data_IF_987869402811
#
_entry.id   IF_987869402811
#
_cell.length_a   1.000
_cell.length_b   1.000
_cell.length_c   1.000
_cell.angle_alpha   90.00
_cell.angle_beta   90.00
_cell.angle_gamma   90.00
#
_symmetry.space_group_name_H-M   'P 1'
#
loop_
_entity.id
_entity.type
_entity.pdbx_description
1 polymer ?
#
# COMPACT_ATOMS: atom_id res chain seq x y z
N UNK A 1 7.99 25.60 8.45
CA UNK A 1 7.63 24.84 7.57
C UNK A 1 7.42 26.06 6.80
N UNK A 2 7.73 26.11 5.68
CA UNK A 2 7.44 27.25 4.45
C UNK A 2 6.68 26.38 3.45
N UNK A 3 5.94 27.09 2.67
CA UNK A 3 4.80 26.32 1.29
C UNK A 3 5.24 27.65 0.28
N UNK A 4 5.21 27.02 -0.81
CA UNK A 4 5.54 28.49 -1.94
C UNK A 4 4.89 27.41 -2.88
N UNK A 5 4.04 28.77 -3.86
CA UNK A 5 3.05 28.39 -4.90
C UNK A 5 4.33 28.79 -6.01
N UNK A 6 4.72 27.97 -6.79
CA UNK A 6 5.09 28.41 -8.14
C UNK A 6 4.64 27.53 -9.04
N UNK A 7 3.94 27.91 -9.91
CA UNK A 7 3.31 28.19 -11.15
C UNK A 7 1.93 27.02 -10.90
N UNK A 8 1.98 26.30 -11.44
CA UNK A 8 0.88 25.27 -10.89
C UNK A 8 0.98 24.02 -9.78
N UNK A 9 2.47 24.12 -9.23
CA UNK A 9 2.87 23.37 -8.39
C UNK A 9 2.72 23.94 -7.01
N UNK A 10 2.67 23.13 -6.20
CA UNK A 10 3.50 23.58 -4.62
C UNK A 10 5.04 22.63 -4.31
N UNK A 11 5.93 23.92 -3.68
CA UNK A 11 7.23 23.25 -3.08
C UNK A 11 7.33 23.31 -1.39
N UNK A 12 7.39 22.35 -0.52
CA UNK A 12 7.22 22.12 0.96
C UNK A 12 9.17 22.41 1.47
N UNK A 13 9.20 23.60 1.44
CA UNK A 13 10.73 23.52 3.09
C UNK A 13 10.21 22.90 4.03
N UNK A 14 11.42 22.32 4.73
CA UNK A 14 10.88 21.83 6.08
C UNK A 14 12.61 22.16 6.85
N UNK A 15 12.71 22.60 7.97
CA UNK A 15 13.80 23.69 7.92
C UNK A 15 14.51 22.94 9.24
N UNK A 16 13.43 22.06 9.81
CA UNK A 16 14.05 21.24 11.71
C UNK A 16 13.14 19.67 10.80
N UNK A 17 13.58 18.95 11.84
CA UNK A 17 13.33 17.33 11.83
C UNK A 17 11.76 17.32 12.13
N UNK A 18 10.75 17.04 11.74
CA UNK A 18 9.80 16.84 12.11
C UNK A 18 9.45 15.73 12.91
N UNK A 19 8.07 15.38 13.44
CA UNK A 19 7.75 14.34 14.32
C UNK A 19 6.87 13.95 13.30
N UNK A 20 6.31 12.58 13.70
CA UNK A 20 5.82 11.73 12.62
C UNK A 20 4.43 12.03 12.49
N UNK A 21 3.85 12.83 13.13
CA UNK A 21 2.57 13.50 12.93
C UNK A 21 2.51 14.79 12.10
N UNK A 22 3.82 15.79 12.01
CA UNK A 22 3.46 16.95 11.30
C UNK A 22 4.31 16.41 9.86
N UNK A 23 4.70 15.10 9.73
CA UNK A 23 5.05 14.69 8.44
C UNK A 23 3.86 13.79 7.92
N UNK A 24 3.18 12.96 8.64
CA UNK A 24 1.60 12.73 8.33
C UNK A 24 1.34 13.65 7.40
N UNK A 25 0.40 14.93 8.73
CA UNK A 25 0.10 15.78 7.96
C UNK A 25 0.32 16.99 6.37
N UNK A 26 1.81 16.65 6.31
CA UNK A 26 2.04 17.44 5.31
C UNK A 26 2.09 16.09 3.67
N UNK A 27 2.56 15.12 4.30
CA UNK A 27 2.31 13.80 3.63
C UNK A 27 0.39 13.72 2.71
N UNK A 28 -0.46 14.06 3.44
CA UNK A 28 -1.80 14.16 3.18
C UNK A 28 -2.15 15.28 2.38
N UNK A 29 -1.48 16.34 2.42
CA UNK A 29 -1.75 17.30 1.89
C UNK A 29 -0.91 17.60 0.51
N UNK A 30 0.17 16.80 0.33
CA UNK A 30 0.86 16.49 -0.35
C UNK A 30 0.19 15.43 -1.88
N UNK A 31 -0.42 14.54 -0.87
CA UNK A 31 -1.12 13.30 -1.70
C UNK A 31 -2.57 13.72 -2.47
N UNK A 32 -2.88 14.93 -2.22
CA UNK A 32 -4.42 15.60 -2.64
C UNK A 32 -4.49 15.47 -3.91
N UNK A 33 -5.69 14.65 -4.54
CA UNK A 33 -5.76 13.99 -6.09
C UNK A 33 -5.14 12.58 -6.18
N UNK A 34 -4.54 12.13 -5.23
CA UNK A 34 -3.28 10.78 -5.32
C UNK A 34 -4.95 9.92 -4.91
N UNK A 35 -5.43 8.74 -5.86
CA UNK A 35 -6.08 8.15 -4.81
C UNK A 35 -5.79 6.90 -4.25
N UNK A 36 -5.84 6.66 -3.29
CA UNK A 36 -5.50 5.39 -2.04
C UNK A 36 -5.82 4.15 -2.95
N UNK A 37 -4.71 3.10 -2.73
CA UNK A 37 -4.73 1.83 -3.82
C UNK A 37 -5.26 1.13 -2.87
N UNK A 38 -6.00 1.42 -1.40
CA UNK A 38 -6.64 0.73 -0.48
C UNK A 38 -7.44 1.73 0.23
N UNK A 39 -9.03 1.14 0.15
CA UNK A 39 -9.86 2.27 1.23
C UNK A 39 -9.36 1.70 2.44
N UNK A 40 -9.56 0.19 2.84
CA UNK A 40 -9.04 -0.41 3.58
C UNK A 40 -7.73 -0.22 4.55
N UNK A 41 -7.64 0.60 5.78
CA UNK A 41 -6.52 0.95 6.45
C UNK A 41 -6.22 -0.57 6.92
N UNK A 42 -4.67 -0.57 6.51
CA UNK A 42 -3.87 -1.76 7.15
C UNK A 42 -2.62 -1.43 7.68
N UNK A 43 -1.93 -2.57 8.43
CA UNK A 43 -0.80 -2.28 9.18
C UNK A 43 -0.10 -3.55 8.00
N UNK A 44 -0.37 -3.66 7.03
CA UNK A 44 0.23 -4.34 6.05
C UNK A 44 0.76 -3.29 5.44
N UNK A 45 2.12 -4.02 4.77
CA UNK A 45 2.42 -2.79 3.09
C UNK A 45 2.19 -3.46 2.03
N UNK A 46 1.44 -2.81 1.54
CA UNK A 46 1.20 -2.95 -0.09
C UNK A 46 1.45 -2.05 -0.84
N UNK A 47 2.36 -2.85 -1.87
CA UNK A 47 2.87 -2.36 -3.10
C UNK A 47 2.68 -3.08 -4.26
N UNK A 48 2.47 -2.22 -5.51
CA UNK A 48 1.85 -3.14 -6.83
C UNK A 48 2.91 -2.34 -7.91
N UNK A 49 3.22 -3.48 -8.52
CA UNK A 49 4.52 -3.24 -9.75
C UNK A 49 3.43 -3.86 -10.88
N UNK A 50 3.64 -2.98 -12.15
CA UNK A 50 3.18 -3.03 -13.31
C UNK A 50 4.09 -3.36 -14.35
N UNK A 51 3.68 -4.63 -15.21
CA UNK A 51 5.08 -4.84 -16.25
C UNK A 51 3.82 -5.32 -17.21
N UNK A 52 3.94 -4.13 -18.51
CA UNK A 52 3.38 -4.60 -19.74
C UNK A 52 1.57 -4.70 -19.38
N UNK A 53 0.80 -5.75 -19.40
CA UNK A 53 -0.05 -6.38 -19.69
C UNK A 53 -0.54 -6.58 -18.09
N UNK A 54 0.50 -6.49 -16.93
CA UNK A 54 0.31 -7.18 -15.77
C UNK A 54 0.57 -6.28 -14.89
N UNK A 55 0.22 -6.83 -13.22
CA UNK A 55 0.58 -6.16 -12.27
C UNK A 55 0.54 -7.53 -11.15
N UNK A 56 1.61 -7.41 -10.66
CA UNK A 56 2.31 -7.83 -9.10
C UNK A 56 1.99 -6.80 -7.97
N UNK A 57 1.13 -7.47 -7.02
CA UNK A 57 0.76 -6.58 -5.79
C UNK A 57 1.38 -7.49 -4.70
N UNK A 58 2.42 -7.50 -3.99
CA UNK A 58 2.98 -7.73 -2.80
C UNK A 58 2.56 -7.37 -1.61
N UNK A 59 2.23 -8.24 -0.81
CA UNK A 59 1.35 -7.97 0.26
C UNK A 59 2.16 -8.59 1.77
N UNK A 60 3.03 -7.60 2.62
CA UNK A 60 3.93 -8.16 3.23
C UNK A 60 3.79 -7.67 4.47
N UNK A 61 3.70 -8.27 5.60
CA UNK A 61 3.45 -8.14 7.35
C UNK A 61 4.96 -7.70 7.85
N UNK A 62 5.80 -6.32 7.73
CA UNK A 62 6.78 -6.33 8.40
C UNK A 62 6.58 -6.05 9.48
N UNK A 63 5.26 -6.11 10.71
CA UNK A 63 4.60 -5.91 11.65
C UNK A 63 5.65 -7.45 12.75
N UNK A 64 5.70 -7.24 13.75
CA UNK A 64 6.29 -8.47 14.85
C UNK A 64 4.72 -9.00 15.25
N UNK A 65 3.71 -8.44 14.46
CA UNK A 65 2.19 -9.30 15.11
C UNK A 65 1.16 -9.91 14.15
N UNK A 66 0.65 -11.11 14.20
CA UNK A 66 -0.35 -11.50 12.96
C UNK A 66 -1.40 -10.22 12.62
N UNK A 67 -1.55 -9.79 11.70
CA UNK A 67 -2.17 -8.98 10.85
C UNK A 67 -3.52 -9.47 9.94
N UNK A 68 -4.84 -9.33 9.89
CA UNK A 68 -5.99 -9.89 8.76
C UNK A 68 -5.44 -9.39 7.19
N UNK A 69 -5.67 -10.58 6.96
CA UNK A 69 -5.60 -9.78 5.41
C UNK A 69 -6.78 -8.72 4.79
N UNK A 70 -6.26 -7.69 4.12
CA UNK A 70 -7.13 -6.87 3.95
C UNK A 70 -8.66 -7.06 2.76
N UNK A 71 -9.93 -7.20 3.17
CA UNK A 71 -11.05 -7.64 2.51
C UNK A 71 -11.12 -7.90 0.98
N UNK A 72 -10.21 -6.72 0.19
CA UNK A 72 -10.11 -6.20 -0.95
C UNK A 72 -9.30 -7.66 -1.96
N UNK A 73 -8.56 -8.42 -1.05
CA UNK A 73 -7.56 -9.53 -1.72
C UNK A 73 -8.32 -11.12 -1.34
N UNK A 74 -9.59 -10.88 -0.58
CA UNK A 74 -10.46 -12.25 -0.43
C UNK A 74 -10.67 -12.64 -2.02
N UNK A 75 -10.08 -14.05 -1.97
CA UNK A 75 -10.76 -14.76 -3.46
C UNK A 75 -9.23 -14.69 -4.30
N UNK A 76 -8.69 -13.38 -3.81
CA UNK A 76 -7.55 -13.65 -5.17
C UNK A 76 -6.49 -15.04 -4.84
N UNK A 77 -6.08 -15.30 -5.96
CA UNK A 77 -4.87 -16.42 -5.46
C UNK A 77 -3.64 -16.00 -5.33
N UNK A 78 -3.39 -16.67 -4.32
CA UNK A 78 -1.30 -15.98 -4.20
C UNK A 78 -0.81 -17.21 -5.00
N UNK A 79 0.43 -16.51 -5.47
CA UNK A 79 1.46 -17.25 -6.87
C UNK A 79 2.09 -17.60 -6.04
N UNK A 80 2.93 -17.24 -4.49
CA UNK A 80 3.79 -18.35 -4.04
C UNK A 80 3.15 -20.04 -3.78
N UNK A 81 2.03 -20.10 -2.77
CA UNK A 81 1.37 -20.87 -2.59
C UNK A 81 0.18 -21.67 -3.22
N UNK A 82 -0.27 -20.95 -4.89
CA UNK A 82 -1.23 -21.20 -5.40
C UNK A 82 -2.46 -21.78 -4.91
N UNK A 83 -2.51 -21.59 -3.43
CA UNK A 83 -4.20 -21.07 -3.12
C UNK A 83 -4.79 -19.49 -3.23
N UNK A 84 -5.67 -19.87 -3.20
CA UNK A 84 -7.00 -18.64 -2.61
C UNK A 84 -6.74 -18.33 -1.55
N UNK A 85 -7.52 -17.09 -1.46
CA UNK A 85 -7.16 -16.31 -0.01
C UNK A 85 -8.23 -16.04 0.35
N UNK A 86 -8.77 -16.54 1.81
CA UNK A 86 -9.70 -16.84 2.72
C UNK A 86 -10.02 -15.79 3.28
N UNK A 87 -11.12 -15.41 3.48
CA UNK A 87 -11.78 -14.32 4.62
C UNK A 87 -11.13 -13.91 5.99
N UNK A 88 -10.97 -15.16 6.43
CA UNK A 88 -10.29 -15.61 7.77
C UNK A 88 -8.52 -15.61 7.69
N UNK A 89 -7.95 -14.91 6.81
CA UNK A 89 -6.39 -15.45 6.34
C UNK A 89 -5.93 -14.37 7.28
N UNK A 90 -4.74 -14.41 7.97
CA UNK A 90 -3.85 -13.60 8.46
C UNK A 90 -2.35 -13.93 8.33
N UNK A 91 -1.56 -13.16 8.35
CA UNK A 91 -0.39 -13.44 7.98
C UNK A 91 0.46 -12.92 9.14
N UNK A 92 1.02 -14.03 9.60
CA UNK A 92 1.89 -13.84 10.92
C UNK A 92 3.32 -13.23 10.09
N UNK A 93 3.82 -12.24 11.33
CA UNK A 93 5.09 -11.78 11.63
C UNK A 93 6.07 -12.24 10.32
N UNK A 94 6.02 -10.96 9.23
CA UNK A 94 6.98 -11.41 8.11
C UNK A 94 6.34 -12.44 6.68
N UNK A 95 5.64 -12.86 6.83
CA UNK A 95 4.46 -13.25 6.02
C UNK A 95 4.33 -12.77 4.81
N UNK A 96 4.15 -13.14 3.87
CA UNK A 96 4.49 -12.40 1.99
C UNK A 96 3.34 -13.25 1.20
N UNK A 97 2.52 -12.28 0.90
CA UNK A 97 1.85 -12.86 -0.65
C UNK A 97 2.19 -12.28 -1.34
N UNK A 98 1.84 -12.86 -2.63
CA UNK A 98 2.06 -12.18 -4.23
C UNK A 98 0.80 -13.01 -5.17
N UNK A 99 0.29 -11.58 -5.35
CA UNK A 99 -0.94 -11.61 -6.75
C UNK A 99 -0.91 -11.05 -7.69
N UNK A 100 -0.55 -12.07 -8.51
CA UNK A 100 -0.61 -11.90 -10.14
C UNK A 100 -1.76 -11.13 -10.70
N UNK A 101 -2.38 -10.11 -11.25
CA UNK A 101 -3.25 -10.12 -12.18
C UNK A 101 -2.78 -9.72 -13.85
N UNK A 102 -3.14 -10.27 -14.98
CA UNK A 102 -2.91 -10.10 -15.98
C UNK A 102 -4.21 -10.63 -16.94
N UNK A 103 -3.90 -10.53 -18.35
CA UNK A 103 -4.69 -10.97 -18.86
C UNK A 103 -6.01 -12.20 -19.01
N UNK A 104 -5.35 -13.44 -18.19
CA UNK A 104 -5.41 -14.76 -17.67
C UNK A 104 -6.25 -15.01 -16.58
N UNK A 105 -6.58 -14.32 -15.75
CA UNK A 105 -6.91 -14.47 -14.34
C UNK A 105 -8.21 -13.72 -13.81
N UNK A 106 -9.45 -14.07 -14.67
CA UNK A 106 -11.18 -13.68 -14.79
C UNK A 106 -11.40 -15.06 -14.20
#
# INVERSE_FOLDING_TARGET
MTVNHYQDGHVYYIGTELDKESLATILDQASVGIERELEETTRLEVTRRYQADESFTFIINFTSEQQPLPSEFVGMKDTLSGEHLSADKSLNPYDTIVIRKGKDGS
#
